data_IF_126237059305
#
_entry.id   IF_126237059305
#
_cell.length_a   1.000
_cell.length_b   1.000
_cell.length_c   1.000
_cell.angle_alpha   90.00
_cell.angle_beta   90.00
_cell.angle_gamma   90.00
#
_symmetry.space_group_name_H-M   'P 1'
#
loop_
_entity.id
_entity.type
_entity.pdbx_description
1 polymer ?
#
# COMPACT_ATOMS: atom_id res chain seq x y z
N UNK A 1 -30.91 11.73 8.95
CA UNK A 1 -30.44 11.88 8.85
C UNK A 1 -30.01 11.57 8.61
N UNK A 2 -30.15 11.03 7.83
CA UNK A 2 -30.14 11.47 7.60
C UNK A 2 -29.42 11.34 7.27
N UNK A 3 -29.76 11.51 7.07
CA UNK A 3 -29.00 11.24 6.92
C UNK A 3 -28.72 11.53 6.99
N UNK A 4 -29.11 11.79 5.93
CA UNK A 4 -28.53 11.45 6.34
C UNK A 4 -27.89 12.04 5.34
N UNK A 5 -28.58 11.82 5.20
CA UNK A 5 -28.00 11.79 5.16
C UNK A 5 -27.59 11.42 4.35
N UNK A 6 -27.45 11.66 4.20
CA UNK A 6 -27.39 11.49 4.23
C UNK A 6 -26.99 11.82 3.84
N UNK A 7 -27.65 11.67 3.14
CA UNK A 7 -26.76 11.91 3.11
C UNK A 7 -26.81 12.50 2.44
N UNK A 8 -27.15 12.63 2.59
CA UNK A 8 -26.56 13.02 2.01
C UNK A 8 -26.99 12.98 1.37
N UNK A 9 -27.88 13.30 0.82
CA UNK A 9 -27.95 12.71 -0.04
C UNK A 9 -28.08 12.99 -0.27
N UNK A 10 -28.45 13.19 -0.93
CA UNK A 10 -28.63 13.51 -1.59
C UNK A 10 -28.46 13.83 -2.55
N UNK A 11 -29.19 14.58 -2.77
CA UNK A 11 -28.67 14.63 -3.72
C UNK A 11 -28.46 15.59 -4.11
N UNK A 12 -29.19 16.00 -4.43
CA UNK A 12 -29.05 15.91 -5.05
C UNK A 12 -29.23 16.30 -5.69
N UNK A 13 -29.48 16.59 -6.36
CA UNK A 13 -29.25 16.78 -6.62
C UNK A 13 -28.96 16.70 -6.98
N UNK A 14 -29.80 17.01 -7.28
CA UNK A 14 -28.85 16.83 -8.13
C UNK A 14 -28.78 16.55 -7.93
N UNK A 15 -29.01 15.50 -7.63
CA UNK A 15 -28.50 14.78 -7.64
C UNK A 15 -26.76 14.27 -7.35
N UNK A 16 -26.12 14.97 -6.51
CA UNK A 16 -24.77 14.39 -6.65
C UNK A 16 -24.63 13.87 -5.24
N UNK A 17 -25.46 14.04 -4.22
CA UNK A 17 -25.29 13.56 -3.00
C UNK A 17 -25.25 11.63 -3.54
N UNK A 18 -26.42 11.25 -4.06
CA UNK A 18 -26.24 9.73 -4.19
C UNK A 18 -25.16 9.22 -5.36
N UNK A 19 -24.15 10.09 -6.24
CA UNK A 19 -23.08 9.66 -6.78
C UNK A 19 -22.06 10.10 -5.78
N UNK A 20 -21.85 10.79 -4.59
CA UNK A 20 -20.55 10.88 -3.55
C UNK A 20 -20.92 9.55 -3.14
N UNK A 21 -21.93 9.62 -2.44
CA UNK A 21 -22.26 7.86 -1.36
C UNK A 21 -21.47 6.87 -2.49
N UNK A 22 -21.99 6.61 -3.41
CA UNK A 22 -21.80 5.36 -4.46
C UNK A 22 -20.62 5.04 -4.50
N UNK A 23 -19.22 6.44 -4.60
CA UNK A 23 -17.85 6.42 -4.80
C UNK A 23 -17.20 5.98 -3.26
N UNK A 24 -17.99 6.46 -2.51
CA UNK A 24 -17.46 5.95 -0.89
C UNK A 24 -17.85 4.26 -1.01
N UNK A 25 -18.84 3.98 -1.23
CA UNK A 25 -18.77 2.42 -1.11
C UNK A 25 -18.27 1.19 -2.23
N UNK A 26 -17.80 1.91 -3.55
CA UNK A 26 -16.36 1.55 -4.23
C UNK A 26 -15.49 1.59 -3.73
N UNK A 27 -15.02 2.74 -3.25
CA UNK A 27 -14.02 2.22 -2.44
C UNK A 27 -13.78 1.34 -1.29
N UNK A 28 -14.52 1.79 -0.50
CA UNK A 28 -14.80 0.81 0.63
C UNK A 28 -14.90 -0.90 0.32
N UNK A 29 -15.59 -0.98 -0.87
CA UNK A 29 -15.37 -2.49 -1.48
C UNK A 29 -14.31 -2.59 -2.25
N UNK A 30 -13.42 -1.88 -2.59
CA UNK A 30 -12.15 -2.06 -3.44
C UNK A 30 -11.21 -3.44 -2.89
N UNK A 31 -10.73 -3.14 -1.70
CA UNK A 31 -9.73 -3.71 -0.88
C UNK A 31 -10.51 -5.38 -0.85
N UNK A 32 -11.96 -5.22 -1.36
CA UNK A 32 -12.79 -6.78 -0.86
C UNK A 32 -12.54 -7.56 -2.12
N UNK A 33 -12.46 -6.66 -3.27
CA UNK A 33 -12.45 -7.80 -4.70
C UNK A 33 -10.34 -7.68 -4.92
N UNK A 34 -9.83 -7.31 -4.05
CA UNK A 34 -8.40 -8.01 -4.04
C UNK A 34 -8.16 -8.63 -3.05
N UNK A 35 -7.42 -9.86 -3.57
CA UNK A 35 -7.12 -10.41 -2.97
C UNK A 35 -6.18 -10.45 -2.05
N UNK A 36 -6.36 -10.84 -0.66
CA UNK A 36 -5.01 -10.43 0.53
C UNK A 36 -4.06 -11.66 0.53
N UNK A 37 -2.76 -10.87 1.01
CA UNK A 37 -2.24 -11.52 0.92
C UNK A 37 -0.97 -11.74 -0.21
N UNK A 38 -0.91 -10.60 -0.96
CA UNK A 38 -0.47 -10.26 -2.43
C UNK A 38 0.12 -9.36 -2.63
N UNK A 39 1.20 -9.40 -3.49
CA UNK A 39 1.91 -7.96 -4.22
C UNK A 39 1.61 -8.25 -6.13
N UNK A 40 0.92 -7.37 -6.25
CA UNK A 40 0.44 -7.05 -7.76
C UNK A 40 1.03 -5.69 -8.03
N UNK A 41 0.74 -5.83 -9.70
CA UNK A 41 0.94 -4.70 -10.31
C UNK A 41 -0.23 -3.80 -10.05
N UNK A 42 -0.29 -2.61 -10.07
CA UNK A 42 -1.33 -1.32 -9.45
C UNK A 42 -2.25 -1.20 -10.61
N UNK A 43 -1.93 -1.47 -11.53
CA UNK A 43 -2.85 -1.55 -13.15
C UNK A 43 -3.36 -0.05 -13.21
N UNK A 44 -5.16 -0.38 -13.14
CA UNK A 44 -5.74 0.49 -13.58
C UNK A 44 -6.09 1.05 -12.19
N UNK A 45 -6.03 0.37 -10.84
CA UNK A 45 -6.35 1.04 -9.91
C UNK A 45 -5.37 2.70 -9.33
N UNK A 46 -5.61 3.23 -8.37
CA UNK A 46 -5.61 4.81 -8.15
C UNK A 46 -4.67 4.67 -6.86
N UNK A 47 -3.80 5.25 -7.08
CA UNK A 47 -2.80 5.25 -5.66
C UNK A 47 -3.97 6.23 -4.29
N UNK A 48 -4.53 7.03 -5.26
CA UNK A 48 -5.76 7.52 -3.86
C UNK A 48 -6.96 6.84 -3.36
N UNK A 49 -7.33 6.15 -4.24
CA UNK A 49 -8.62 5.46 -4.16
C UNK A 49 -8.05 4.13 -3.02
N UNK A 50 -6.67 3.83 -3.48
CA UNK A 50 -6.19 2.71 -2.73
C UNK A 50 -6.36 3.41 -1.02
N UNK A 51 -5.47 4.33 -1.01
CA UNK A 51 -5.29 4.96 0.15
C UNK A 51 -6.57 5.32 0.98
N UNK A 52 -8.05 5.97 0.49
CA UNK A 52 -8.98 5.94 1.24
C UNK A 52 -9.61 4.62 1.53
N UNK A 53 -9.51 3.89 0.47
CA UNK A 53 -10.14 2.47 0.88
C UNK A 53 -8.94 1.82 2.12
N UNK A 54 -8.01 1.77 2.29
CA UNK A 54 -6.66 1.16 3.71
C UNK A 54 -7.86 2.32 4.77
N UNK A 55 -7.63 3.56 4.86
CA UNK A 55 -8.38 4.16 5.75
C UNK A 55 -9.84 3.76 6.41
N UNK A 56 -10.61 3.53 4.88
CA UNK A 56 -12.43 2.94 5.63
C UNK A 56 -12.55 1.94 6.16
N UNK A 57 -11.29 1.11 5.76
CA UNK A 57 -10.91 -0.32 6.64
C UNK A 57 -9.78 -0.21 8.05
N UNK A 58 -9.77 0.70 8.41
CA UNK A 58 -8.59 1.24 9.43
C UNK A 58 -7.22 0.54 9.06
N UNK A 59 -6.93 0.19 8.05
CA UNK A 59 -5.67 -0.56 7.64
C UNK A 59 -4.44 0.64 7.37
N UNK A 60 -3.08 0.51 7.68
CA UNK A 60 -1.91 0.96 7.28
C UNK A 60 -2.11 1.41 5.68
N UNK A 61 -1.31 2.61 5.58
CA UNK A 61 -1.48 2.94 4.31
C UNK A 61 0.40 3.10 4.19
N UNK A 62 0.78 2.58 3.62
CA UNK A 62 2.52 2.83 3.46
C UNK A 62 2.52 3.20 2.16
N UNK A 63 3.27 4.35 1.88
CA UNK A 63 3.25 4.74 0.21
C UNK A 63 4.42 5.14 -0.22
N UNK A 64 5.11 5.11 -1.25
CA UNK A 64 6.36 5.64 -1.32
C UNK A 64 6.54 5.94 -3.03
N UNK A 65 6.83 7.39 -3.57
CA UNK A 65 7.14 7.22 -4.88
C UNK A 65 8.64 7.30 -4.85
N UNK A 66 9.14 6.38 -6.10
CA UNK A 66 10.17 6.09 -6.17
C UNK A 66 11.13 6.98 -7.34
N UNK A 67 9.99 7.45 -8.64
CA UNK A 67 10.71 8.19 -9.14
C UNK A 67 11.69 8.60 -9.57
N UNK A 68 12.35 9.44 -8.71
CA UNK A 68 13.90 9.62 -8.07
C UNK A 68 14.49 8.70 -7.70
N UNK A 69 14.39 7.71 -7.73
CA UNK A 69 15.57 6.54 -7.28
C UNK A 69 16.04 6.17 -8.56
N UNK A 70 17.03 5.41 -8.65
CA UNK A 70 18.81 5.45 -9.59
C UNK A 70 18.88 3.97 -9.10
N UNK A 71 19.34 3.44 -8.18
CA UNK A 71 19.73 2.77 -7.78
C UNK A 71 19.01 1.55 -6.66
N UNK A 72 19.32 0.12 -6.51
CA UNK A 72 18.84 -0.22 -5.72
C UNK A 72 19.07 0.24 -4.12
N UNK A 73 20.20 0.89 -4.18
CA UNK A 73 20.54 1.54 -2.70
C UNK A 73 19.63 2.98 -2.38
N UNK A 74 19.11 3.53 -3.78
CA UNK A 74 18.34 4.57 -3.49
C UNK A 74 17.19 4.40 -2.89
N UNK A 75 16.26 3.25 -4.02
CA UNK A 75 15.34 2.36 -3.51
C UNK A 75 15.72 2.23 -2.13
N UNK A 76 16.31 1.32 -1.05
CA UNK A 76 16.22 1.39 0.17
C UNK A 76 15.92 2.17 0.96
N UNK A 77 17.13 3.25 0.29
CA UNK A 77 17.00 4.50 1.14
C UNK A 77 15.53 5.25 1.37
N UNK A 78 14.73 5.70 0.26
CA UNK A 78 13.89 5.81 -0.05
C UNK A 78 12.27 5.03 0.45
N UNK A 79 12.52 3.85 0.80
CA UNK A 79 11.44 2.96 1.17
C UNK A 79 11.54 3.59 2.50
N UNK A 80 13.21 3.19 3.46
CA UNK A 80 13.17 3.45 4.97
C UNK A 80 12.79 4.94 4.91
N UNK A 81 12.79 5.79 4.40
CA UNK A 81 12.53 6.99 4.74
C UNK A 81 11.04 7.33 4.83
N UNK A 82 10.44 6.76 3.73
CA UNK A 82 8.83 6.69 3.53
C UNK A 82 8.43 6.07 4.46
N UNK A 83 8.67 4.82 4.92
CA UNK A 83 8.11 4.14 6.07
C UNK A 83 8.26 4.24 7.49
N UNK A 84 9.03 4.97 8.19
CA UNK A 84 9.77 5.53 8.87
C UNK A 84 10.41 4.38 10.00
N UNK A 85 11.35 3.65 8.71
CA UNK A 85 12.48 2.82 9.65
C UNK A 85 13.29 3.16 10.38
N UNK A 86 13.44 2.42 11.31
CA UNK A 86 14.72 3.14 12.34
C UNK A 86 16.13 3.89 11.41
N UNK A 87 16.49 4.60 12.60
CA UNK A 87 18.09 5.11 12.00
C UNK A 87 18.82 3.64 11.67
N UNK A 88 18.90 2.95 12.62
CA UNK A 88 19.77 1.76 12.07
C UNK A 88 19.60 1.19 11.49
N UNK A 89 18.81 0.99 10.88
CA UNK A 89 18.12 0.43 9.20
C UNK A 89 19.55 0.10 8.07
N UNK A 90 19.84 -1.45 8.29
CA UNK A 90 20.64 -2.01 7.33
C UNK A 90 20.83 -1.49 5.74
N UNK A 91 19.63 -0.91 5.19
CA UNK A 91 19.45 -0.49 3.91
C UNK A 91 19.76 -1.66 3.32
N UNK A 92 19.23 -3.01 3.38
CA UNK A 92 19.76 -4.20 2.50
C UNK A 92 18.51 -5.18 2.75
N UNK A 93 18.63 -6.31 1.78
CA UNK A 93 16.97 -6.71 1.59
C UNK A 93 16.37 -7.55 2.84
N UNK A 94 17.54 -8.34 3.41
CA UNK A 94 17.16 -8.45 4.80
C UNK A 94 16.63 -7.57 5.95
N UNK A 95 17.32 -6.57 5.96
CA UNK A 95 16.67 -4.99 6.63
C UNK A 95 15.42 -5.37 6.62
N UNK A 96 15.21 -5.02 5.18
CA UNK A 96 13.69 -4.36 4.53
C UNK A 96 12.69 -5.44 5.40
N UNK A 97 13.28 -6.98 4.93
CA UNK A 97 11.89 -8.07 5.73
C UNK A 97 11.89 -7.99 6.95
N UNK A 98 12.66 -7.60 7.53
CA UNK A 98 13.16 -7.44 9.46
C UNK A 98 11.60 -6.18 9.62
N UNK A 99 11.85 -5.09 8.61
CA UNK A 99 11.30 -3.96 9.56
C UNK A 99 9.94 -4.06 8.64
N UNK A 100 9.74 -5.03 7.80
CA UNK A 100 7.89 -4.95 7.12
C UNK A 100 7.68 -6.61 8.01
N UNK A 101 8.33 -7.18 8.34
CA UNK A 101 7.43 -7.98 9.72
C UNK A 101 7.76 -7.58 10.99
N UNK A 102 7.91 -6.36 11.22
CA UNK A 102 8.11 -5.82 12.64
C UNK A 102 7.23 -4.96 12.87
N UNK A 103 6.30 -4.08 12.23
CA UNK A 103 5.64 -3.02 11.85
C UNK A 103 4.66 -3.20 13.23
N UNK A 104 4.18 -4.58 13.76
CA UNK A 104 3.39 -4.72 14.78
C UNK A 104 4.04 -4.19 16.37
N UNK A 105 5.07 -4.21 15.93
CA UNK A 105 6.15 -3.73 17.40
C UNK A 105 5.80 -2.30 17.55
N UNK A 106 5.58 -1.32 16.37
CA UNK A 106 6.02 -0.13 16.09
C UNK A 106 5.02 0.39 16.75
N UNK A 107 3.50 -0.12 16.18
CA UNK A 107 2.08 0.97 15.96
C UNK A 107 0.96 -0.25 16.89
N UNK A 108 1.54 -0.95 17.67
CA UNK A 108 0.52 -2.18 18.12
C UNK A 108 -0.09 -3.03 17.13
N UNK A 109 -1.24 -3.49 17.60
CA UNK A 109 -1.97 -4.34 16.64
C UNK A 109 -2.00 -3.91 15.58
N UNK A 110 -1.97 -4.94 14.76
CA UNK A 110 -2.81 -3.65 13.26
C UNK A 110 -3.79 -4.53 12.87
N UNK A 111 -4.98 -4.00 11.75
CA UNK A 111 -5.98 -4.51 10.98
C UNK A 111 -5.29 -4.78 9.43
N UNK A 112 -4.41 -4.89 9.24
CA UNK A 112 -3.53 -5.07 7.92
C UNK A 112 -3.00 -3.70 7.21
N UNK A 113 -2.80 -3.89 5.93
CA UNK A 113 -1.41 -3.34 5.33
C UNK A 113 -1.67 -2.56 3.98
N UNK A 114 -1.71 -1.67 3.55
CA UNK A 114 -1.87 -1.73 2.20
C UNK A 114 -0.45 -1.31 1.64
N UNK A 115 0.46 -1.52 0.62
CA UNK A 115 1.20 -1.08 0.52
C UNK A 115 2.27 -0.65 -0.93
N UNK A 116 2.07 0.59 -0.95
CA UNK A 116 1.76 1.21 -2.43
C UNK A 116 3.55 1.44 -2.98
N UNK A 117 4.29 1.21 -3.86
CA UNK A 117 5.81 0.90 -4.22
C UNK A 117 5.61 1.84 -5.59
N UNK A 118 5.14 2.88 -6.16
CA UNK A 118 4.94 3.75 -7.07
C UNK A 118 6.31 4.16 -7.77
N UNK A 119 6.50 3.80 -9.15
CA UNK A 119 7.34 3.97 -9.91
C UNK A 119 9.11 3.76 -9.50
N UNK A 120 9.40 2.16 -9.23
CA UNK A 120 9.67 1.36 -9.55
C UNK A 120 10.80 1.78 -10.55
N UNK A 121 12.71 1.59 -10.43
CA UNK A 121 13.53 1.50 -11.85
C UNK A 121 13.09 1.05 -12.52
N UNK A 122 13.62 1.53 -13.69
CA UNK A 122 14.15 0.61 -14.46
C UNK A 122 15.22 0.72 -15.44
N UNK A 123 16.57 0.03 -15.07
CA UNK A 123 17.77 0.92 -15.81
C UNK A 123 18.54 -0.16 -15.36
N UNK A 124 19.89 0.25 -15.97
CA UNK A 124 21.27 -1.16 -15.53
C UNK A 124 21.49 -1.41 -14.16
N UNK A 125 20.93 -0.10 -13.08
CA UNK A 125 21.76 -0.40 -11.89
C UNK A 125 20.77 -0.76 -10.61
N UNK A 126 19.13 -0.51 -11.17
CA UNK A 126 17.88 -1.58 -10.88
C UNK A 126 17.34 -2.85 -11.79
N UNK A 127 17.74 -3.44 -12.29
CA UNK A 127 17.31 -4.22 -13.22
C UNK A 127 16.17 -5.24 -12.91
N UNK A 128 16.15 -5.65 -13.71
CA UNK A 128 14.80 -6.62 -13.32
C UNK A 128 15.04 -8.04 -12.13
N UNK A 129 16.30 -8.33 -12.26
CA UNK A 129 16.64 -9.12 -10.80
C UNK A 129 16.66 -8.33 -9.58
N UNK A 130 17.13 -6.86 -10.21
CA UNK A 130 17.23 -6.20 -8.68
C UNK A 130 15.41 -6.26 -7.91
N UNK A 131 14.60 -5.93 -9.15
CA UNK A 131 13.69 -5.43 -9.07
C UNK A 131 12.23 -6.87 -8.29
N UNK A 132 13.33 -8.06 -8.95
CA UNK A 132 12.56 -9.11 -8.49
C UNK A 132 12.75 -9.59 -6.96
N UNK A 133 14.27 -9.31 -6.95
CA UNK A 133 13.98 -9.84 -5.54
C UNK A 133 13.74 -8.60 -4.66
N UNK A 134 13.25 -7.24 -4.63
CA UNK A 134 13.01 -6.63 -3.72
C UNK A 134 11.07 -7.09 -3.45
N UNK A 135 10.66 -7.14 -4.80
CA UNK A 135 9.51 -7.57 -4.76
C UNK A 135 9.18 -9.37 -4.12
N UNK A 136 10.32 -9.97 -4.15
CA UNK A 136 10.43 -11.16 -3.36
C UNK A 136 9.90 -10.86 -1.50
N UNK A 137 11.19 -10.24 -1.67
CA UNK A 137 10.86 -9.33 -0.13
C UNK A 137 9.60 -8.99 0.60
N UNK A 138 8.31 -8.11 -0.04
CA UNK A 138 6.94 -8.19 -0.05
C UNK A 138 5.89 -9.34 -0.29
N UNK A 139 6.87 -10.23 -1.58
CA UNK A 139 5.85 -11.35 -1.21
C UNK A 139 5.90 -12.02 0.57
N UNK A 140 7.52 -12.55 0.59
CA UNK A 140 7.72 -13.27 1.86
C UNK A 140 7.35 -12.38 3.02
N UNK A 141 6.52 -11.22 2.69
CA UNK A 141 6.04 -10.38 3.79
C UNK A 141 4.68 -11.07 3.89
N UNK A 142 4.30 -10.67 2.71
CA UNK A 142 2.23 -10.96 3.06
C UNK A 142 2.46 -12.25 3.11
N UNK A 143 3.24 -13.31 2.96
CA UNK A 143 3.00 -14.22 3.93
C UNK A 143 3.54 -15.19 5.22
N UNK A 144 4.11 -13.90 5.47
CA UNK A 144 4.38 -13.76 7.13
C UNK A 144 3.09 -13.39 8.07
N UNK A 145 2.47 -12.32 6.95
CA UNK A 145 1.62 -11.65 7.62
C UNK A 145 -0.05 -12.52 7.39
N UNK A 146 0.16 -13.52 6.39
CA UNK A 146 -0.93 -14.17 6.14
C UNK A 146 -1.04 -14.93 7.07
N UNK A 147 0.54 -15.99 7.45
CA UNK A 147 -0.20 -16.79 8.21
C UNK A 147 -0.30 -16.29 9.41
N UNK A 148 -0.84 -15.32 9.80
CA UNK A 148 -1.39 -14.57 10.92
C UNK A 148 -2.26 -14.05 11.19
N UNK A 149 -2.84 -14.67 9.79
CA UNK A 149 -4.45 -13.83 9.42
C UNK A 149 -4.61 -12.53 9.32
N UNK A 150 -3.60 -11.63 9.27
CA UNK A 150 -3.54 -10.14 9.01
C UNK A 150 -3.37 -9.70 6.95
N UNK A 151 -4.06 -9.23 6.51
CA UNK A 151 -4.02 -9.13 5.50
C UNK A 151 -2.83 -7.70 5.09
N UNK A 152 -2.25 -8.12 3.97
CA UNK A 152 -1.18 -7.26 3.42
C UNK A 152 -0.94 -7.28 1.62
N UNK A 153 -1.30 -6.08 1.47
CA UNK A 153 -1.25 -5.63 0.08
C UNK A 153 -0.21 -5.27 -0.24
N UNK A 154 0.54 -5.21 -1.52
CA UNK A 154 1.43 -4.57 -1.86
C UNK A 154 1.17 -4.41 -3.73
N UNK A 155 1.07 -2.94 -3.72
CA UNK A 155 1.18 -3.21 -5.29
C UNK A 155 2.17 -1.78 -5.79
N UNK A 156 2.39 -2.30 -7.07
CA UNK A 156 4.02 -1.40 -8.06
C UNK A 156 3.30 -0.92 -8.97
N UNK A 157 4.26 -0.12 -9.56
CA UNK A 157 4.29 0.75 -10.57
C UNK A 157 5.78 0.68 -11.51
N UNK A 158 5.86 0.76 -12.07
CA UNK A 158 7.24 1.05 -12.54
C UNK A 158 7.27 2.27 -13.49
N UNK A 159 8.57 3.03 -13.73
CA UNK A 159 8.90 3.79 -14.44
C UNK A 159 8.84 3.89 -16.01
#
# INVERSE_FOLDING_TARGET
MTPTTTTRASAASCGDDGQTFRLEEDRDMLLQTVRPNIVQSIRAYRVEDLMQAAQGVGQHFLYVNLSNAQSKQDVLEMIADAFLFPPHYGKNLDALYDCMTDLVHKSGQQPGFVVVLEQLPDNPRFDREAREQLLDVFRDAADYWGERKIPFRCFYSFQ
#
